data_IF_807215749974
#
_entry.id   IF_807215749974
#
_cell.length_a   1.000
_cell.length_b   1.000
_cell.length_c   1.000
_cell.angle_alpha   90.00
_cell.angle_beta   90.00
_cell.angle_gamma   90.00
#
_symmetry.space_group_name_H-M   'P 1'
#
loop_
_entity.id
_entity.type
_entity.pdbx_description
1 polymer ?
#
# COMPACT_ATOMS: atom_id res chain seq x y z
N UNK A 1 8.79 -15.28 -0.75
CA UNK A 1 8.57 -15.64 0.46
C UNK A 1 7.70 -15.41 1.60
N UNK A 2 6.97 -15.80 2.67
CA UNK A 2 5.93 -15.31 3.62
C UNK A 2 6.47 -14.09 4.59
N UNK A 3 6.74 -12.80 3.89
CA UNK A 3 7.26 -12.27 4.74
C UNK A 3 6.01 -10.99 4.47
N UNK A 4 5.84 -9.62 5.43
CA UNK A 4 4.81 -8.73 5.37
C UNK A 4 4.95 -7.83 4.43
N UNK A 5 3.96 -7.21 4.04
CA UNK A 5 4.02 -6.28 2.66
C UNK A 5 3.10 -5.37 3.37
N UNK A 6 3.26 -3.72 2.50
CA UNK A 6 2.53 -2.71 2.57
C UNK A 6 2.02 -2.70 1.36
N UNK A 7 0.32 -2.08 1.29
CA UNK A 7 -0.07 -2.03 -0.27
C UNK A 7 -0.13 -0.92 -0.45
N UNK A 8 -0.29 -0.23 -1.69
CA UNK A 8 -0.30 1.34 -2.62
C UNK A 8 -1.83 0.95 -2.61
N UNK A 9 -2.49 2.39 -3.11
CA UNK A 9 -3.38 1.89 -4.27
C UNK A 9 -3.49 1.14 -5.41
N UNK A 10 -2.54 1.71 -5.97
CA UNK A 10 -2.71 0.41 -7.47
C UNK A 10 -2.31 -0.84 -7.42
N UNK A 11 -1.10 -0.98 -6.14
CA UNK A 11 -1.05 -2.05 -5.78
C UNK A 11 -1.97 -3.59 -5.53
N UNK A 12 -3.06 -2.80 -4.80
CA UNK A 12 -4.12 -3.30 -3.96
C UNK A 12 -5.12 -3.34 -4.77
N UNK A 13 -5.30 -2.48 -5.68
CA UNK A 13 -6.92 -2.50 -6.87
C UNK A 13 -6.08 -3.45 -7.44
N UNK A 14 -4.61 -3.39 -8.74
CA UNK A 14 -4.59 -4.32 -9.43
C UNK A 14 -4.55 -5.94 -8.52
N UNK A 15 -4.00 -6.13 -7.51
CA UNK A 15 -4.01 -7.23 -7.03
C UNK A 15 -5.62 -8.22 -6.80
N UNK A 16 -6.51 -7.19 -6.62
CA UNK A 16 -7.56 -7.27 -6.61
C UNK A 16 -8.99 -7.49 -7.86
N UNK A 17 -8.07 -6.99 -9.02
CA UNK A 17 -8.95 -6.45 -9.87
C UNK A 17 -9.27 -7.99 -10.45
N UNK A 18 -10.44 -8.14 -11.42
CA UNK A 18 -11.12 -9.47 -11.73
C UNK A 18 -11.67 -8.82 -13.32
N UNK A 19 -11.44 -9.84 -14.45
CA UNK A 19 -11.64 -10.05 -15.80
C UNK A 19 -13.78 -10.48 -15.04
N UNK A 20 -14.29 -10.06 -16.72
CA UNK A 20 -15.79 -10.07 -16.59
C UNK A 20 -15.89 -11.44 -16.01
N UNK A 21 -15.18 -12.99 -16.38
CA UNK A 21 -15.19 -13.98 -16.04
C UNK A 21 -14.85 -14.66 -14.72
N UNK A 22 -14.34 -13.89 -13.88
CA UNK A 22 -13.82 -14.26 -12.68
C UNK A 22 -12.08 -14.34 -12.66
N UNK A 23 -11.61 -14.16 -13.66
CA UNK A 23 -9.98 -14.43 -13.26
C UNK A 23 -9.52 -13.28 -13.21
N UNK A 24 -7.78 -13.37 -12.21
CA UNK A 24 -6.97 -12.05 -12.05
C UNK A 24 -6.49 -11.59 -13.48
N UNK A 25 -7.06 -10.34 -13.16
CA UNK A 25 -6.68 -9.63 -14.63
C UNK A 25 -5.02 -9.23 -14.54
N UNK A 26 -4.38 -9.35 -12.54
CA UNK A 26 -2.94 -8.86 -12.85
C UNK A 26 -2.61 -9.82 -12.46
N UNK A 27 -2.07 -11.03 -12.69
CA UNK A 27 -1.47 -12.24 -11.70
C UNK A 27 -0.24 -12.13 -10.99
N UNK A 28 0.36 -10.79 -11.14
CA UNK A 28 1.73 -11.21 -10.83
C UNK A 28 1.60 -10.63 -9.42
N UNK A 29 0.70 -9.62 -9.11
CA UNK A 29 -0.10 -8.52 -8.38
C UNK A 29 -0.57 -9.26 -7.46
N UNK A 30 -1.73 -10.33 -7.97
CA UNK A 30 -2.25 -11.33 -6.87
C UNK A 30 -1.72 -12.49 -6.54
N UNK A 31 -0.53 -13.04 -7.35
CA UNK A 31 0.26 -14.15 -6.53
C UNK A 31 1.33 -13.04 -5.33
N UNK A 32 1.51 -12.28 -4.96
CA UNK A 32 2.07 -11.65 -4.14
C UNK A 32 1.65 -11.12 -3.28
N UNK A 33 0.09 -10.85 -3.41
CA UNK A 33 -0.67 -10.55 -2.36
C UNK A 33 -1.19 -11.97 -1.31
N UNK A 34 -1.37 -12.83 -2.23
CA UNK A 34 -1.49 -14.34 -1.92
C UNK A 34 -0.82 -15.01 -1.13
N UNK A 35 0.71 -14.88 -1.54
CA UNK A 35 1.72 -15.09 -0.83
C UNK A 35 2.27 -14.20 0.76
N UNK A 36 1.33 -13.16 1.02
CA UNK A 36 1.79 -12.34 2.14
C UNK A 36 1.83 -13.16 3.10
N UNK A 37 2.66 -12.74 4.04
CA UNK A 37 2.22 -13.72 5.21
C UNK A 37 1.30 -12.47 6.30
N UNK A 38 1.53 -11.17 6.21
CA UNK A 38 0.91 -10.13 6.58
C UNK A 38 0.61 -8.65 4.94
N UNK A 39 -0.91 -8.14 5.13
CA UNK A 39 -0.95 -7.17 4.20
C UNK A 39 -1.23 -5.92 4.92
N UNK A 40 -0.67 -5.40 4.65
CA UNK A 40 -0.62 -3.84 5.94
C UNK A 40 -1.35 -2.83 4.83
N UNK A 41 -2.12 -2.12 5.30
CA UNK A 41 -3.18 -1.56 4.44
C UNK A 41 -3.18 -0.02 5.46
N UNK A 42 -2.56 1.13 4.62
CA UNK A 42 -2.57 2.33 5.53
C UNK A 42 -3.88 2.37 5.28
N UNK A 43 -4.63 3.65 6.36
CA UNK A 43 -5.68 3.66 6.35
C UNK A 43 -6.33 5.34 5.11
N UNK A 44 -5.25 5.95 4.28
CA UNK A 44 -4.95 6.63 3.59
C UNK A 44 -5.38 5.99 2.10
N UNK A 45 -4.81 4.96 2.23
CA UNK A 45 -4.79 4.10 0.99
C UNK A 45 -6.15 3.28 0.89
N UNK A 46 -6.80 3.45 1.58
CA UNK A 46 -8.26 2.58 1.66
C UNK A 46 -8.76 3.69 1.55
N UNK A 47 -9.24 4.97 1.94
CA UNK A 47 -9.57 6.12 1.77
C UNK A 47 -9.89 6.52 0.34
N UNK A 48 -8.40 5.96 -0.18
CA UNK A 48 -8.23 6.42 -1.64
C UNK A 48 -9.01 5.00 -2.68
N UNK A 49 -8.63 3.94 -2.27
CA UNK A 49 -9.62 2.80 -2.98
C UNK A 49 -11.43 3.58 -2.79
N UNK A 50 -11.88 3.68 -1.78
CA UNK A 50 -12.87 3.71 -1.51
C UNK A 50 -13.38 4.79 -2.55
N UNK A 51 -12.98 5.78 -2.99
CA UNK A 51 -12.85 6.89 -4.13
C UNK A 51 -12.89 6.31 -5.19
N UNK A 52 -12.11 5.69 -5.84
CA UNK A 52 -11.93 5.10 -7.28
C UNK A 52 -12.81 3.89 -7.26
N UNK A 53 -13.43 3.20 -6.16
CA UNK A 53 -14.56 2.46 -6.26
C UNK A 53 -15.72 2.99 -5.71
N UNK A 54 -15.61 4.12 -5.87
CA UNK A 54 -17.41 4.94 -5.85
C UNK A 54 -18.64 3.99 -6.88
N UNK A 55 -18.46 3.45 -7.67
CA UNK A 55 -19.16 2.65 -8.68
C UNK A 55 -18.96 2.05 -8.39
N UNK A 56 -18.75 0.75 -7.72
CA UNK A 56 -18.33 -0.45 -7.70
C UNK A 56 -18.51 -0.57 -5.63
N UNK A 57 -19.88 -0.30 -5.14
CA UNK A 57 -20.11 -0.19 -3.77
C UNK A 57 -19.67 -1.61 -3.36
N UNK A 58 -20.49 -2.65 -3.88
CA UNK A 58 -20.46 -3.99 -3.15
C UNK A 58 -18.61 -4.54 -2.90
N UNK A 59 -18.20 -4.27 -4.06
CA UNK A 59 -16.75 -4.50 -4.03
C UNK A 59 -16.02 -4.12 -2.73
N UNK A 60 -16.26 -2.86 -2.23
CA UNK A 60 -15.80 -1.73 -1.30
C UNK A 60 -16.47 -2.71 -0.03
N UNK A 61 -17.41 -2.96 0.00
CA UNK A 61 -18.26 -3.59 1.08
C UNK A 61 -17.26 -4.40 1.42
N UNK A 62 -17.36 -5.05 -0.15
CA UNK A 62 -16.35 -6.56 0.35
C UNK A 62 -15.40 -6.66 0.84
N UNK A 63 -14.59 -5.93 0.05
CA UNK A 63 -13.25 -5.41 0.46
C UNK A 63 -12.80 -4.93 2.33
N UNK A 64 -13.72 -4.01 2.81
CA UNK A 64 -13.80 -3.90 4.25
C UNK A 64 -13.61 -4.69 4.94
N UNK A 65 -14.91 -5.65 4.33
CA UNK A 65 -15.57 -6.62 5.42
C UNK A 65 -13.97 -7.68 5.48
N UNK A 66 -13.28 -7.88 4.53
CA UNK A 66 -12.06 -8.70 4.20
C UNK A 66 -11.07 -8.52 5.40
N UNK A 67 -10.69 -7.19 4.98
CA UNK A 67 -9.66 -6.22 5.75
C UNK A 67 -9.60 -6.41 7.08
N UNK A 68 -11.42 -6.02 7.89
CA UNK A 68 -11.67 -6.49 9.26
C UNK A 68 -11.83 -7.62 10.09
N UNK A 69 -11.93 -9.06 8.72
CA UNK A 69 -12.03 -10.13 8.89
C UNK A 69 -10.57 -10.55 9.96
N UNK A 70 -10.54 -11.50 11.18
CA UNK A 70 -9.27 -11.75 11.51
C UNK A 70 -8.86 -12.65 11.26
N UNK A 71 -9.63 -13.45 10.35
CA UNK A 71 -9.45 -14.97 9.43
C UNK A 71 -8.55 -14.32 8.58
N UNK A 72 -8.32 -13.29 7.88
CA UNK A 72 -7.68 -12.75 6.90
C UNK A 72 -6.62 -12.46 7.57
N UNK A 73 -5.51 -12.00 6.28
CA UNK A 73 -4.08 -11.77 6.67
C UNK A 73 -3.90 -10.53 6.27
N UNK A 74 -4.83 -9.50 6.60
CA UNK A 74 -5.16 -8.09 6.12
C UNK A 74 -5.02 -7.60 7.38
N UNK A 75 -3.94 -6.32 7.61
CA UNK A 75 -4.23 -5.41 8.84
C UNK A 75 -4.35 -4.18 8.44
N UNK A 76 -5.32 -3.20 8.49
CA UNK A 76 -5.71 -2.07 8.91
C UNK A 76 -4.75 -1.23 9.19
N UNK A 77 -4.12 -0.29 8.88
CA UNK A 77 -2.81 0.60 9.78
C UNK A 77 -3.73 2.07 9.78
N UNK A 78 -4.23 2.35 10.89
CA UNK A 78 -4.30 3.45 11.41
C UNK A 78 -3.16 4.76 11.50
N UNK A 79 -3.50 5.54 10.05
CA UNK A 79 -2.47 7.30 10.58
C UNK A 79 -2.32 6.90 11.71
N UNK A 80 -0.94 7.34 12.11
CA UNK A 80 -0.39 8.43 13.73
C UNK A 80 -0.17 9.56 12.72
N UNK A 81 -0.44 10.65 14.52
CA UNK A 81 0.04 11.98 14.32
C UNK A 81 1.67 12.04 13.25
N UNK A 82 2.21 10.86 13.90
CA UNK A 82 3.39 11.38 13.85
C UNK A 82 3.99 11.16 12.41
N UNK A 83 3.01 9.64 12.22
CA UNK A 83 2.64 9.20 10.98
C UNK A 83 2.88 10.07 9.64
N UNK A 84 1.90 11.36 10.15
CA UNK A 84 0.84 12.29 8.76
C UNK A 84 2.83 13.69 8.76
N UNK A 85 3.33 14.08 10.04
CA UNK A 85 4.26 14.76 10.17
C UNK A 85 5.43 14.26 9.49
N UNK A 86 5.62 12.79 9.67
CA UNK A 86 6.88 12.31 8.94
C UNK A 86 6.47 12.46 7.60
N UNK A 87 5.37 11.84 7.24
CA UNK A 87 4.99 12.07 5.49
C UNK A 87 5.33 13.27 5.10
N UNK A 88 4.58 14.64 5.61
CA UNK A 88 5.45 15.63 5.00
C UNK A 88 6.55 15.97 4.85
N UNK A 89 7.41 15.68 5.94
CA UNK A 89 8.98 15.95 6.01
C UNK A 89 9.62 14.86 4.69
N UNK A 90 9.15 13.92 4.49
CA UNK A 90 9.63 12.97 3.48
C UNK A 90 8.80 13.65 1.69
N UNK A 91 7.93 14.26 1.95
CA UNK A 91 7.55 14.66 0.52
C UNK A 91 8.31 16.11 0.65
N UNK A 92 8.60 16.59 1.76
CA UNK A 92 9.84 17.88 1.27
C UNK A 92 10.70 17.59 0.82
N UNK A 93 11.51 16.47 1.67
CA UNK A 93 12.64 16.17 1.37
C UNK A 93 12.91 15.46 -0.28
N UNK A 94 11.79 14.85 -0.92
CA UNK A 94 11.77 14.48 -2.23
C UNK A 94 10.87 15.14 -2.93
N UNK A 95 11.35 16.38 -3.02
CA UNK A 95 10.32 17.66 -3.31
C UNK A 95 9.73 17.65 -5.18
N UNK A 96 10.41 16.96 -5.77
CA UNK A 96 10.53 17.10 -7.00
C UNK A 96 9.96 15.66 -7.62
N UNK A 97 9.88 14.42 -6.57
CA UNK A 97 8.51 13.62 -6.71
C UNK A 97 7.15 14.06 -6.61
N UNK A 98 6.83 14.95 -5.77
CA UNK A 98 5.60 15.41 -5.58
C UNK A 98 4.55 14.21 -4.75
N UNK A 99 5.39 13.90 -3.93
CA UNK A 99 4.87 12.29 -3.67
C UNK A 99 3.22 13.01 -3.06
N UNK A 100 2.97 13.78 -2.13
CA UNK A 100 2.06 14.53 -1.42
C UNK A 100 1.93 13.03 -0.28
N UNK A 101 0.18 13.79 0.38
CA UNK A 101 -0.08 12.71 1.96
C UNK A 101 0.30 11.36 1.36
N UNK A 102 -0.92 10.79 0.41
CA UNK A 102 -0.80 9.23 0.82
C UNK A 102 0.58 8.46 0.35
N UNK A 103 1.32 8.73 -0.20
CA UNK A 103 2.39 8.24 -0.74
C UNK A 103 3.26 8.51 0.23
N UNK A 104 3.43 9.70 0.97
CA UNK A 104 4.31 9.80 2.25
C UNK A 104 3.93 8.83 2.94
N UNK A 105 2.39 8.97 3.15
CA UNK A 105 1.85 8.33 4.17
C UNK A 105 2.75 6.00 4.11
N UNK A 106 2.50 5.81 3.08
CA UNK A 106 3.21 4.47 2.65
C UNK A 106 4.14 4.45 3.43
N UNK A 107 5.39 5.17 2.82
CA UNK A 107 6.76 5.24 3.18
C UNK A 107 7.15 5.67 4.63
N UNK A 108 6.28 6.18 5.67
CA UNK A 108 6.53 6.58 6.78
C UNK A 108 5.76 5.53 8.00
N UNK A 109 5.18 4.80 7.19
CA UNK A 109 4.28 3.41 7.42
C UNK A 109 5.54 2.34 7.27
N UNK A 110 6.04 2.73 6.49
CA UNK A 110 7.63 1.60 6.01
C UNK A 110 8.45 1.72 7.06
N UNK A 111 8.68 2.73 7.28
CA UNK A 111 9.79 2.98 8.17
C UNK A 111 9.22 2.74 9.63
N UNK A 112 8.42 3.25 10.06
CA UNK A 112 8.07 2.71 11.64
C UNK A 112 7.70 1.33 11.67
N UNK A 113 7.30 0.51 11.01
CA UNK A 113 6.75 -0.72 11.30
C UNK A 113 8.28 -1.51 10.31
N UNK A 114 9.29 -1.03 10.11
CA UNK A 114 10.50 -1.87 9.39
C UNK A 114 10.03 -2.61 8.08
N UNK A 115 8.87 -2.74 7.24
CA UNK A 115 8.09 -3.39 6.44
C UNK A 115 8.68 -2.60 4.98
N UNK A 116 9.66 -3.16 4.58
CA UNK A 116 9.98 -2.43 3.45
C UNK A 116 9.87 -2.84 2.00
N UNK A 117 8.62 -3.51 2.16
CA UNK A 117 8.09 -4.30 0.58
C UNK A 117 6.88 -3.60 0.31
N UNK A 118 6.91 -3.30 -0.72
CA UNK A 118 5.82 -2.31 -1.18
C UNK A 118 5.18 -3.07 -2.65
N UNK A 119 3.70 -3.31 -2.38
CA UNK A 119 2.72 -3.68 -3.87
C UNK A 119 2.30 -2.26 -3.91
N UNK A 120 3.33 -2.17 -5.38
CA UNK A 120 2.94 -0.40 -6.31
C UNK A 120 2.77 -0.78 -7.78
N UNK A 121 2.13 -0.09 -8.06
CA UNK A 121 2.09 0.18 -9.79
C UNK A 121 2.88 1.45 -9.29
N UNK A 122 3.47 2.15 -8.45
CA UNK A 122 4.32 3.66 -9.25
C UNK A 122 5.75 3.32 -8.18
N UNK A 123 6.37 2.65 -9.55
CA UNK A 123 8.06 2.52 -9.04
C UNK A 123 8.52 3.46 -9.84
N UNK A 124 8.64 4.30 -9.97
CA UNK A 124 8.91 5.57 -10.55
C UNK A 124 9.33 6.15 -9.20
N UNK A 125 8.30 6.99 -8.25
CA UNK A 125 8.41 7.31 -7.37
C UNK A 125 8.95 6.86 -6.15
N UNK A 126 8.47 5.72 -5.87
CA UNK A 126 8.88 4.78 -4.56
C UNK A 126 10.36 4.44 -4.93
N UNK A 127 10.85 4.06 -5.86
CA UNK A 127 12.19 3.54 -6.26
C UNK A 127 13.50 4.96 -5.55
N UNK A 128 12.61 5.96 -5.44
CA UNK A 128 13.76 7.23 -5.60
C UNK A 128 13.62 7.52 -3.83
N UNK A 129 12.97 6.85 -3.55
CA UNK A 129 12.42 7.18 -1.98
C UNK A 129 13.74 6.42 -1.28
N UNK A 130 14.09 7.37 -0.29
CA UNK A 130 14.77 6.12 0.98
C UNK A 130 14.33 6.87 2.37
N UNK A 131 14.38 5.92 3.30
CA UNK A 131 13.74 6.26 4.75
C UNK A 131 14.74 5.38 5.40
N UNK A 132 14.49 5.52 6.90
CA UNK A 132 14.95 5.27 7.93
C UNK A 132 16.31 6.11 8.40
N UNK A 133 17.56 5.91 8.88
CA UNK A 133 18.25 6.39 9.71
C UNK A 133 19.16 7.36 8.25
N UNK A 134 19.78 8.39 8.33
CA UNK A 134 20.44 9.21 7.45
C UNK A 134 19.42 8.87 5.71
N UNK A 135 18.31 8.43 5.81
CA UNK A 135 17.91 7.87 4.43
C UNK A 135 18.46 6.95 3.84
N UNK A 136 18.69 5.92 4.38
CA UNK A 136 19.96 4.71 4.24
C UNK A 136 18.97 3.79 3.56
N UNK A 137 17.56 3.88 3.94
CA UNK A 137 16.95 2.19 3.52
C UNK A 137 16.24 2.41 2.39
N UNK A 138 16.49 1.62 1.34
CA UNK A 138 15.72 1.30 -0.02
C UNK A 138 14.22 0.54 0.43
N UNK A 139 13.06 1.13 -0.76
CA UNK A 139 12.12 0.26 -0.60
C UNK A 139 12.16 -1.03 -1.92
N UNK A 140 12.08 -2.23 -1.23
CA UNK A 140 11.69 -3.07 -2.21
C UNK A 140 10.46 -3.37 -3.06
N UNK A 141 10.09 -2.90 -4.50
CA UNK A 141 8.67 -2.60 -4.60
C UNK A 141 8.44 -4.00 -5.76
N UNK A 142 6.93 -4.42 -5.40
CA UNK A 142 6.89 -5.79 -5.80
C UNK A 142 5.69 -5.37 -7.05
N UNK A 143 5.44 -6.22 -7.62
CA UNK A 143 5.74 -7.88 -7.98
C UNK A 143 7.25 -7.48 -8.45
#
# INVERSE_FOLDING_TARGET
>A
MNRPIIVDTGGLLRALARTSDGRTSFPDYETVLSLARLVIVPSMVLAEVDYILRGEREAMRRLVAEIFDPATRYEYELALPSDLVRALELDAKFKDLNLGLVDGLVAAVAERRKVYRILTTDRRDFSAIRIGPRLSQALELLP
#
